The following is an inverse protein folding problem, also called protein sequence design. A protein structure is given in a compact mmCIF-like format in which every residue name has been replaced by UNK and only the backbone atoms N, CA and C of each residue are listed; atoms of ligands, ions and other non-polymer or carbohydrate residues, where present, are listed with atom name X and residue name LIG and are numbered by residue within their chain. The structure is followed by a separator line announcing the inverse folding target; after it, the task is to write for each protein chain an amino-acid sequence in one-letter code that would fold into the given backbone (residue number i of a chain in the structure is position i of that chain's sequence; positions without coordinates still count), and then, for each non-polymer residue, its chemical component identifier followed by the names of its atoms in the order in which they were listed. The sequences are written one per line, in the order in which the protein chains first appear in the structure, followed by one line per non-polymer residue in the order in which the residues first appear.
data_IF_153981677933
#
_entry.id   IF_153981677933
#
_cell.length_a   1.000
_cell.length_b   1.000
_cell.length_c   1.000
_cell.angle_alpha   90.00
_cell.angle_beta   90.00
_cell.angle_gamma   90.00
#
_symmetry.space_group_name_H-M   'P 1'
#
loop_
_entity.id
_entity.type
_entity.pdbx_description
1 polymer ?
#
# COMPACT_ATOMS: atom_id res chain seq x y z
N UNK A 1 -6.03 -23.45 16.17
CA UNK A 1 -5.09 -23.28 15.18
C UNK A 1 -4.99 -21.56 15.90
N UNK A 2 -3.89 -21.79 15.95
CA UNK A 2 -3.47 -20.36 16.00
C UNK A 2 -4.12 -19.44 15.39
N UNK A 3 -4.20 -18.70 15.71
CA UNK A 3 -5.26 -17.69 15.56
C UNK A 3 -3.86 -17.15 14.77
N UNK A 4 -4.27 -16.36 13.68
CA UNK A 4 -3.14 -16.39 13.18
C UNK A 4 -2.38 -15.31 13.85
N UNK A 5 -1.47 -15.27 14.15
CA UNK A 5 -0.72 -13.92 14.88
C UNK A 5 -1.03 -12.54 13.91
N UNK A 6 -1.53 -11.97 14.29
CA UNK A 6 -1.36 -10.87 13.76
C UNK A 6 -0.35 -10.35 13.18
N UNK A 7 -0.15 -10.23 11.98
CA UNK A 7 0.98 -9.68 11.22
C UNK A 7 1.31 -8.56 10.97
N UNK A 8 1.49 -7.50 11.75
CA UNK A 8 1.54 -5.90 10.97
C UNK A 8 2.63 -5.70 10.00
N UNK A 9 2.33 -5.79 9.07
CA UNK A 9 3.12 -4.78 7.96
C UNK A 9 2.44 -3.06 7.64
N UNK A 10 3.57 -2.61 7.89
CA UNK A 10 3.26 -0.96 7.49
C UNK A 10 2.98 -0.81 6.44
N UNK A 11 2.37 0.21 6.06
CA UNK A 11 1.84 0.80 5.08
C UNK A 11 2.78 1.77 4.89
N UNK A 12 2.62 2.18 3.30
CA UNK A 12 3.79 3.21 2.94
C UNK A 12 2.56 4.43 2.50
N UNK A 13 3.70 5.71 2.53
CA UNK A 13 2.81 6.89 2.27
C UNK A 13 3.45 7.43 1.08
N UNK A 14 2.62 8.36 0.57
CA UNK A 14 2.96 8.94 -0.83
C UNK A 14 2.87 10.51 -0.91
N UNK A 15 3.86 11.31 -1.45
CA UNK A 15 3.46 13.08 -1.72
C UNK A 15 2.27 13.53 -2.39
N UNK A 16 1.95 14.32 -2.06
CA UNK A 16 0.75 15.29 -2.90
C UNK A 16 0.72 14.27 -4.56
N UNK A 17 -0.05 13.97 -5.11
CA UNK A 17 0.09 13.55 -7.02
C UNK A 17 0.84 12.83 -6.99
N UNK A 18 1.29 12.20 -6.21
CA UNK A 18 2.47 11.28 -6.53
C UNK A 18 2.49 9.81 -6.26
N UNK A 19 3.39 8.87 -6.77
CA UNK A 19 3.24 7.28 -6.75
C UNK A 19 4.41 7.15 -6.85
N UNK A 20 5.45 8.08 -6.69
CA UNK A 20 6.74 7.28 -6.55
C UNK A 20 7.11 6.93 -5.14
N UNK A 21 8.22 5.76 -5.26
CA UNK A 21 8.52 5.30 -3.59
C UNK A 21 9.80 6.11 -3.08
N UNK A 22 9.46 7.09 -2.32
CA UNK A 22 10.65 7.24 -1.52
C UNK A 22 11.37 6.37 -1.29
N UNK A 23 12.47 6.62 -0.70
CA UNK A 23 13.39 6.06 0.36
C UNK A 23 12.90 5.32 1.48
N UNK A 24 12.30 6.08 2.14
CA UNK A 24 11.76 5.50 3.63
C UNK A 24 10.71 4.25 3.45
N UNK A 25 10.02 4.86 1.82
CA UNK A 25 8.55 4.12 1.46
C UNK A 25 9.32 2.21 1.50
N UNK A 26 10.80 2.71 0.46
CA UNK A 26 11.19 1.36 0.09
C UNK A 26 12.32 0.79 1.47
N UNK A 27 12.45 1.13 2.41
CA UNK A 27 12.92 0.41 3.32
C UNK A 27 11.94 -0.56 3.97
N UNK A 28 10.40 0.46 3.99
CA UNK A 28 8.94 0.04 4.83
C UNK A 28 8.96 -1.63 4.33
N UNK A 29 8.81 -1.14 2.89
CA UNK A 29 8.70 -2.44 2.33
C UNK A 29 9.88 -3.61 2.49
N UNK A 30 10.85 -3.27 2.30
CA UNK A 30 11.80 -4.35 2.30
C UNK A 30 11.45 -5.07 4.25
N UNK A 31 11.08 -4.07 4.90
CA UNK A 31 11.01 -4.84 6.10
C UNK A 31 9.46 -5.89 6.04
N UNK A 32 8.67 -5.63 5.01
CA UNK A 32 7.22 -5.90 4.47
C UNK A 32 8.10 -7.52 4.21
N UNK A 33 8.63 -7.46 3.10
CA UNK A 33 8.91 -8.67 2.36
C UNK A 33 9.70 -9.15 3.56
N UNK A 34 10.44 -8.81 4.44
CA UNK A 34 11.31 -10.21 5.05
C UNK A 34 9.83 -10.64 5.87
N UNK A 35 9.34 -10.25 6.22
CA UNK A 35 8.21 -10.91 7.52
C UNK A 35 7.30 -11.51 6.46
N UNK A 36 7.02 -11.21 5.40
CA UNK A 36 6.10 -12.08 4.97
C UNK A 36 7.03 -13.50 4.65
N UNK A 37 8.33 -13.41 3.91
CA UNK A 37 9.28 -14.54 3.67
C UNK A 37 9.28 -15.53 4.84
N UNK A 38 9.55 -14.79 6.25
CA UNK A 38 9.51 -14.91 7.72
C UNK A 38 8.50 -15.87 7.28
N UNK A 39 7.22 -16.01 7.44
CA UNK A 39 5.71 -16.37 7.97
C UNK A 39 5.12 -16.99 6.45
N UNK A 40 6.13 -17.59 5.55
CA UNK A 40 5.29 -18.31 4.81
C UNK A 40 4.39 -18.07 3.92
N UNK A 41 3.97 -16.26 3.97
CA UNK A 41 2.94 -15.71 3.42
C UNK A 41 3.30 -15.99 1.65
N UNK A 42 2.05 -16.54 0.94
CA UNK A 42 2.31 -16.40 0.05
C UNK A 42 1.39 -15.41 -0.89
N UNK A 43 0.29 -15.22 -1.32
CA UNK A 43 -0.41 -14.30 -1.75
C UNK A 43 -0.88 -13.05 -1.08
N UNK A 44 -0.57 -11.92 -1.19
CA UNK A 44 -0.91 -10.34 -0.67
C UNK A 44 -1.64 -9.89 -1.91
N UNK A 45 -2.49 -8.72 -1.10
CA UNK A 45 -2.70 -7.88 -2.01
C UNK A 45 -2.47 -6.46 -1.45
N UNK A 46 -2.03 -5.46 -2.47
CA UNK A 46 -1.66 -3.90 -2.24
C UNK A 46 -2.64 -3.57 -2.43
N UNK A 47 -3.33 -2.59 -1.53
CA UNK A 47 -4.25 -1.60 -2.03
C UNK A 47 -3.74 -0.22 -1.75
N UNK A 48 -3.89 0.57 -2.71
CA UNK A 48 -3.77 1.99 -2.80
C UNK A 48 -4.90 2.64 -2.75
N UNK A 49 -4.57 3.78 -2.27
CA UNK A 49 -5.57 4.92 -1.17
C UNK A 49 -4.83 6.10 -1.54
N UNK A 50 -6.11 7.08 -1.43
CA UNK A 50 -5.66 8.73 -1.83
C UNK A 50 -6.16 9.41 -0.84
N UNK A 51 -5.65 10.92 -0.78
CA UNK A 51 -6.46 11.75 0.20
C UNK A 51 -7.85 11.93 -0.04
N UNK A 52 -9.13 12.81 0.24
CA UNK A 52 -10.18 12.85 -0.28
C UNK A 52 -10.23 14.13 -1.66
N UNK A 53 -8.99 15.20 -2.07
CA UNK A 53 -9.01 16.00 -2.83
C UNK A 53 -9.00 15.26 -4.24
N UNK A 54 -9.91 15.67 -4.94
CA UNK A 54 -10.13 15.25 -6.64
C UNK A 54 -11.16 14.60 -7.14
N UNK A 55 -11.52 13.91 -8.10
CA UNK A 55 -12.19 13.37 -8.81
C UNK A 55 -12.19 11.97 -8.44
N UNK A 56 -13.52 11.26 -8.46
CA UNK A 56 -13.37 9.69 -8.19
C UNK A 56 -11.93 9.47 -9.04
N UNK A 57 -12.54 9.60 -10.37
CA UNK A 57 -11.94 8.66 -11.50
C UNK A 57 -9.96 9.02 -11.47
N UNK A 58 -9.35 10.49 -10.91
CA UNK A 58 -8.43 10.58 -10.77
C UNK A 58 -7.87 9.69 -9.84
N UNK A 59 -8.66 9.57 -8.45
CA UNK A 59 -7.86 8.93 -7.56
C UNK A 59 -7.94 7.58 -7.66
N UNK A 60 -8.85 6.83 -8.51
CA UNK A 60 -8.65 5.50 -8.41
C UNK A 60 -7.38 5.09 -9.43
N UNK A 61 -7.05 5.65 -10.30
CA UNK A 61 -5.99 5.62 -11.13
C UNK A 61 -4.81 6.07 -10.36
N UNK A 62 -4.86 7.20 -9.61
CA UNK A 62 -3.49 7.38 -8.83
C UNK A 62 -3.48 6.50 -7.60
N UNK A 63 -4.39 5.57 -7.18
CA UNK A 63 -4.20 4.63 -6.50
C UNK A 63 -3.89 3.35 -6.95
N UNK A 64 -4.20 3.01 -8.36
CA UNK A 64 -3.94 1.94 -8.86
C UNK A 64 -2.04 2.31 -8.91
N UNK A 65 -1.58 3.40 -9.81
CA UNK A 65 -0.26 3.61 -9.71
C UNK A 65 0.47 3.48 -8.72
N UNK A 66 0.18 3.75 -7.07
CA UNK A 66 0.58 3.49 -6.12
C UNK A 66 0.40 2.17 -5.95
N UNK A 67 -0.19 1.38 -6.01
CA UNK A 67 -0.67 -0.11 -5.83
C UNK A 67 0.43 -0.78 -6.64
N UNK A 68 0.78 -0.54 -7.96
CA UNK A 68 1.62 -0.88 -8.52
C UNK A 68 3.01 -1.03 -8.66
N UNK A 69 3.18 0.64 -8.09
CA UNK A 69 4.69 0.71 -7.82
C UNK A 69 4.97 0.06 -6.48
N UNK A 70 4.19 -0.29 -5.97
CA UNK A 70 4.43 -1.29 -4.68
C UNK A 70 4.92 -2.25 -5.16
N UNK A 71 3.70 -2.99 -5.52
CA UNK A 71 3.62 -4.53 -6.42
C UNK A 71 5.13 -4.55 -6.61
N UNK A 72 5.73 -3.80 -7.79
CA UNK A 72 7.31 -3.95 -8.66
C UNK A 72 8.10 -3.96 -8.16
N UNK A 73 8.59 -3.40 -6.50
CA UNK A 73 9.02 -3.20 -5.59
C UNK A 73 9.05 -4.68 -4.90
N UNK A 74 8.01 -5.15 -3.84
CA UNK A 74 7.97 -6.47 -3.76
C UNK A 74 8.69 -7.25 -4.56
N UNK A 75 8.18 -7.40 -6.00
CA UNK A 75 8.78 -7.93 -6.86
C UNK A 75 10.36 -8.52 -6.94
N UNK A 76 10.85 -6.81 -7.03
CA UNK A 76 12.48 -6.91 -6.67
C UNK A 76 12.52 -7.66 -5.96
N UNK A 77 12.23 -7.38 -4.59
CA UNK A 77 12.60 -8.07 -3.52
C UNK A 77 12.21 -10.03 -3.05
N UNK A 78 11.35 -10.32 -4.68
CA UNK A 78 11.71 -11.72 -4.56
C UNK A 78 10.17 -12.04 -3.69
N UNK A 79 9.54 -11.43 -4.36
CA UNK A 79 8.14 -11.71 -4.07
C UNK A 79 7.64 -12.34 -5.70
N UNK A 80 6.53 -13.64 -5.33
CA UNK A 80 6.53 -14.13 -6.64
C UNK A 80 5.27 -13.27 -7.51
N UNK A 81 5.63 -12.37 -8.50
CA UNK A 81 4.53 -11.45 -9.27
C UNK A 81 3.14 -12.03 -9.38
N UNK A 82 3.28 -13.43 -9.51
CA UNK A 82 1.58 -13.80 -9.66
C UNK A 82 0.40 -14.08 -8.35
N UNK A 83 1.63 -13.85 -7.28
CA UNK A 83 0.93 -13.74 -5.77
C UNK A 83 0.64 -12.53 -5.33
N UNK A 84 1.19 -11.53 -5.95
CA UNK A 84 0.26 -10.02 -5.42
C UNK A 84 -0.36 -9.36 -6.08
N UNK A 85 -1.04 -9.27 -5.79
CA UNK A 85 -2.34 -8.64 -6.67
C UNK A 85 -1.91 -7.09 -5.99
N UNK A 86 -3.14 -6.23 -7.07
CA UNK A 86 -3.43 -4.90 -6.61
C UNK A 86 -4.68 -4.44 -6.80
N UNK A 87 -5.36 -3.56 -6.12
CA UNK A 87 -6.83 -2.99 -6.24
C UNK A 87 -6.41 -2.19 -5.93
N UNK A 88 -6.78 -0.47 -6.36
CA UNK A 88 -7.30 0.92 -5.47
C UNK A 88 -8.72 0.95 -5.49
N UNK A 89 -8.53 1.77 -4.24
CA UNK A 89 -10.07 1.83 -3.53
C UNK A 89 -10.00 3.80 -3.48
N UNK A 90 -9.34 4.28 -4.33
CA UNK A 90 -9.34 5.98 -4.75
C UNK A 90 -9.09 6.17 -3.38
N UNK A 91 -10.20 7.33 -2.91
CA UNK A 91 -10.29 8.16 -1.92
C UNK A 91 -11.56 8.05 -1.29
N UNK A 92 -12.29 6.42 -1.36
CA UNK A 92 -13.53 5.31 -1.05
C UNK A 92 -12.69 5.11 0.70
N UNK A 93 -11.65 4.79 1.30
CA UNK A 93 -11.76 3.97 2.10
C UNK A 93 -10.63 4.93 3.13
N UNK A 94 -10.78 6.26 3.63
CA UNK A 94 -10.19 7.20 4.45
C UNK A 94 -10.09 6.72 5.78
N UNK A 95 -8.59 6.52 6.13
CA UNK A 95 -8.17 6.50 7.93
C UNK A 95 -8.77 7.90 8.51
N UNK A 96 -8.63 8.91 7.31
CA UNK A 96 -8.51 10.01 8.18
C UNK A 96 -9.54 11.17 7.66
N UNK A 97 -10.77 12.22 8.44
CA UNK A 97 -11.44 12.15 7.55
C UNK A 97 -11.83 14.38 7.88
N UNK A 98 -10.62 14.47 8.49
CA UNK A 98 -10.48 15.84 8.75
C UNK A 98 -9.83 16.36 7.56
N UNK A 99 -10.64 17.66 7.39
CA UNK A 99 -9.67 18.62 6.16
C UNK A 99 -8.52 19.43 6.62
N UNK A 100 -7.59 18.51 6.52
CA UNK A 100 -6.52 19.15 6.99
C UNK A 100 -5.16 18.62 6.86
N UNK A 101 -4.03 19.31 6.43
CA UNK A 101 -3.12 18.66 5.94
C UNK A 101 -2.21 17.26 6.34
N UNK A 102 -2.45 17.40 7.43
CA UNK A 102 -2.17 15.84 8.46
C UNK A 102 -2.86 14.93 8.13
N UNK A 103 -4.12 14.66 7.87
CA UNK A 103 -5.29 14.04 7.54
C UNK A 103 -5.08 13.67 6.22
N UNK A 104 -4.51 14.49 5.62
CA UNK A 104 -4.41 14.29 4.04
C UNK A 104 -3.65 13.22 3.62
N UNK A 105 -1.95 13.31 4.74
CA UNK A 105 -1.06 12.54 4.51
C UNK A 105 -1.38 11.62 4.61
N UNK A 106 -2.02 11.24 5.84
CA UNK A 106 -2.71 9.93 6.25
C UNK A 106 -2.89 8.94 5.23
N UNK A 107 -3.77 9.57 4.11
CA UNK A 107 -5.01 8.35 3.55
C UNK A 107 -3.87 8.43 2.09
N UNK A 108 -2.81 9.10 2.12
CA UNK A 108 -1.70 8.78 0.61
C UNK A 108 -1.05 7.66 1.14
N UNK A 109 -1.70 6.51 1.23
CA UNK A 109 -0.92 5.47 1.30
C UNK A 109 -1.28 3.94 0.21
N UNK A 110 -0.56 3.32 0.52
CA UNK A 110 -0.66 1.51 -0.06
C UNK A 110 -0.50 1.02 1.53
N UNK A 111 -1.34 -0.05 1.51
CA UNK A 111 -1.66 -0.90 2.96
C UNK A 111 -1.36 -2.36 1.76
N UNK A 112 -0.80 -3.21 2.57
CA UNK A 112 -0.01 -4.73 1.88
C UNK A 112 -1.42 -5.66 3.13
N UNK A 113 -2.56 -6.20 2.56
CA UNK A 113 -2.73 -7.14 3.37
C UNK A 113 -2.50 -8.70 2.56
N UNK A 114 -2.51 -9.49 3.80
CA UNK A 114 -2.30 -11.09 3.58
C UNK A 114 -3.87 -11.19 2.91
N UNK A 115 -4.22 -12.68 1.94
CA UNK A 115 -5.14 -12.98 1.75
C UNK A 115 -4.91 -14.28 2.18
#
# INVERSE_FOLDING_TARGET
MVEAEAVNLAPVYFALNQYTLSKEARAVLEANAEILKVKGVKTITVEGNCDDRGTIAYNIALGDKRAKEVKDYYVKLGLNADEVYTISYGKERPVCTDNTNACWAKNRRADTVIQ
#
